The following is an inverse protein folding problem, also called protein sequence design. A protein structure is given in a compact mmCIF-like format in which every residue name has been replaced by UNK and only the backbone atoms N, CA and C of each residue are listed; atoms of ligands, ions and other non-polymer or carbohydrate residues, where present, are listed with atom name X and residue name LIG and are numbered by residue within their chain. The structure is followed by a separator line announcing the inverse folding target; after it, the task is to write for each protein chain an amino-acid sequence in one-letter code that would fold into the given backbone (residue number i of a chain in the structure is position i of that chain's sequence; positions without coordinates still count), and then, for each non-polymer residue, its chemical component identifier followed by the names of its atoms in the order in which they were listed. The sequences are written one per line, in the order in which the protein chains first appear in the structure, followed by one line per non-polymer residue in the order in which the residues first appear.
data_IF_323042644323
#
_entry.id   IF_323042644323
#
_cell.length_a   1.000
_cell.length_b   1.000
_cell.length_c   1.000
_cell.angle_alpha   90.00
_cell.angle_beta   90.00
_cell.angle_gamma   90.00
#
_symmetry.space_group_name_H-M   'P 1'
#
loop_
_entity.id
_entity.type
_entity.pdbx_description
1 polymer ?
#
# COMPACT_ATOMS: atom_id res chain seq x y z
N UNK A 1 5.75 -32.93 32.85
CA UNK A 1 6.91 -33.11 33.84
C UNK A 1 7.91 -32.11 33.48
N UNK A 2 9.06 -32.21 34.49
CA UNK A 2 10.17 -31.13 34.05
C UNK A 2 11.56 -31.96 33.37
N UNK A 3 11.18 -33.42 32.72
CA UNK A 3 11.55 -33.68 31.48
C UNK A 3 11.18 -33.54 30.32
N UNK A 4 9.57 -33.56 30.35
CA UNK A 4 9.02 -32.84 29.04
C UNK A 4 9.88 -31.72 28.17
N UNK A 5 9.64 -30.69 29.44
CA UNK A 5 10.29 -29.13 29.34
C UNK A 5 11.67 -29.36 28.87
N UNK A 6 12.40 -30.02 29.66
CA UNK A 6 14.13 -30.26 29.34
C UNK A 6 14.30 -30.87 28.08
N UNK A 7 13.10 -31.75 27.54
CA UNK A 7 13.33 -31.88 26.07
C UNK A 7 13.17 -31.33 25.01
N UNK A 8 11.57 -30.31 25.56
CA UNK A 8 11.29 -28.88 24.15
C UNK A 8 12.18 -28.23 24.32
N UNK A 9 12.57 -27.78 25.41
CA UNK A 9 13.92 -26.56 25.36
C UNK A 9 15.09 -27.06 24.87
N UNK A 10 15.52 -28.42 24.91
CA UNK A 10 16.99 -28.97 23.87
C UNK A 10 16.66 -29.00 22.40
N UNK A 11 14.95 -29.63 22.13
CA UNK A 11 14.66 -29.37 20.55
C UNK A 11 14.65 -27.87 20.13
N UNK A 12 14.11 -26.72 21.08
CA UNK A 12 14.70 -25.46 20.37
C UNK A 12 15.75 -24.92 20.49
N UNK A 13 16.71 -25.33 21.29
CA UNK A 13 18.30 -25.22 20.98
C UNK A 13 18.51 -25.58 19.74
N UNK A 14 18.54 -26.54 19.49
CA UNK A 14 19.11 -27.15 18.29
C UNK A 14 18.38 -27.26 17.08
N UNK A 15 16.81 -26.72 17.04
CA UNK A 15 16.25 -25.64 15.95
C UNK A 15 17.36 -24.60 15.58
N UNK A 16 17.19 -23.66 16.88
CA UNK A 16 17.91 -22.63 17.07
C UNK A 16 19.21 -22.74 16.43
N UNK A 17 20.21 -23.39 16.70
CA UNK A 17 21.21 -23.42 16.15
C UNK A 17 21.63 -23.87 14.61
N UNK A 18 20.52 -24.88 14.12
CA UNK A 18 20.67 -25.09 12.88
C UNK A 18 20.34 -23.77 12.09
N UNK A 19 18.78 -22.64 12.73
CA UNK A 19 18.79 -21.78 11.92
C UNK A 19 19.59 -20.78 11.96
N UNK A 20 20.40 -20.88 13.54
CA UNK A 20 21.77 -19.66 13.04
C UNK A 20 23.17 -20.14 12.08
N UNK A 21 23.45 -21.32 11.65
CA UNK A 21 23.94 -21.88 10.98
C UNK A 21 23.33 -21.77 9.22
N UNK A 22 22.45 -21.88 9.42
CA UNK A 22 21.41 -21.24 8.14
C UNK A 22 20.95 -20.31 7.76
N UNK A 23 20.92 -19.39 8.71
CA UNK A 23 20.79 -18.03 8.27
C UNK A 23 21.85 -17.27 7.47
N UNK A 24 21.82 -16.95 6.16
CA UNK A 24 23.06 -16.33 5.51
C UNK A 24 22.84 -14.57 5.43
N UNK A 25 23.62 -14.46 6.75
CA UNK A 25 23.46 -12.84 7.07
C UNK A 25 24.73 -11.87 5.68
N UNK A 26 24.72 -12.68 4.54
CA UNK A 26 25.00 -11.72 3.27
C UNK A 26 24.06 -11.65 2.07
N UNK A 27 24.06 -10.68 1.71
CA UNK A 27 22.88 -10.03 0.58
C UNK A 27 23.55 -10.87 -0.93
N UNK A 28 24.48 -11.48 -0.60
CA UNK A 28 25.01 -11.99 -2.23
C UNK A 28 24.22 -13.40 -2.21
N UNK A 29 23.47 -14.23 -1.42
CA UNK A 29 23.18 -15.17 -0.91
C UNK A 29 21.54 -15.18 -2.17
N UNK A 30 21.34 -13.95 -1.67
CA UNK A 30 19.68 -14.04 -2.46
C UNK A 30 20.10 -13.58 -4.46
N UNK A 31 21.53 -13.35 -4.60
CA UNK A 31 21.56 -13.69 -6.17
C UNK A 31 22.47 -14.76 -6.15
N UNK A 32 22.91 -15.89 -5.30
CA UNK A 32 23.64 -16.81 -5.96
C UNK A 32 22.89 -18.12 -6.25
N UNK A 33 21.56 -18.11 -5.44
CA UNK A 33 20.32 -18.95 -5.95
C UNK A 33 19.77 -18.49 -7.32
N UNK A 34 19.36 -19.16 -8.03
CA UNK A 34 18.46 -18.90 -9.27
C UNK A 34 16.95 -18.87 -8.99
N UNK A 35 16.70 -19.62 -8.19
CA UNK A 35 15.17 -19.71 -7.47
C UNK A 35 15.15 -18.58 -6.79
N UNK A 36 16.08 -18.14 -5.71
CA UNK A 36 15.84 -17.05 -4.65
C UNK A 36 15.67 -15.79 -5.54
N UNK A 37 16.69 -15.52 -6.67
CA UNK A 37 16.55 -14.51 -7.47
C UNK A 37 15.28 -14.49 -8.43
N UNK A 38 15.00 -15.26 -8.71
CA UNK A 38 13.42 -15.32 -9.15
C UNK A 38 12.10 -14.47 -8.38
N UNK A 39 12.46 -15.21 -7.21
CA UNK A 39 11.23 -14.84 -6.22
C UNK A 39 11.78 -13.27 -5.37
N UNK A 40 13.17 -13.20 -5.66
CA UNK A 40 13.39 -11.34 -4.74
C UNK A 40 13.13 -10.44 -6.45
N UNK A 41 13.11 -10.89 -7.90
CA UNK A 41 12.30 -9.89 -8.56
C UNK A 41 10.82 -9.95 -8.86
N UNK A 42 10.70 -11.26 -8.43
CA UNK A 42 9.22 -11.27 -8.12
C UNK A 42 8.58 -10.07 -7.03
N UNK A 43 9.11 -10.22 -5.63
CA UNK A 43 9.64 -9.18 -4.83
C UNK A 43 9.15 -8.01 -5.06
N UNK A 44 10.28 -7.65 -5.75
CA UNK A 44 10.53 -6.39 -6.11
C UNK A 44 9.55 -5.52 -7.12
N UNK A 45 9.21 -6.67 -7.88
CA UNK A 45 8.25 -5.79 -9.03
C UNK A 45 6.70 -5.25 -8.13
N UNK A 46 6.68 -6.33 -7.59
CA UNK A 46 5.27 -6.57 -6.88
C UNK A 46 4.93 -5.43 -5.90
N UNK A 47 6.22 -5.09 -5.26
CA UNK A 47 6.78 -4.06 -4.03
C UNK A 47 6.30 -2.60 -5.01
N UNK A 48 7.43 -2.54 -6.08
CA UNK A 48 7.31 -1.42 -7.12
C UNK A 48 5.83 -1.18 -7.53
N UNK A 49 5.43 -2.19 -8.12
CA UNK A 49 3.63 -2.15 -8.20
C UNK A 49 2.64 -1.54 -7.04
N UNK A 50 2.95 -1.85 -6.48
CA UNK A 50 1.91 -1.56 -4.59
C UNK A 50 2.13 0.17 -4.65
N UNK A 51 3.49 0.88 -5.33
CA UNK A 51 3.41 2.31 -5.30
C UNK A 51 2.87 3.01 -6.32
N UNK A 52 3.18 2.08 -7.77
CA UNK A 52 2.02 2.31 -8.89
C UNK A 52 0.51 2.58 -9.15
N UNK A 53 -0.31 1.86 -7.98
CA UNK A 53 -1.48 1.90 -7.23
C UNK A 53 -1.85 3.73 -7.03
N UNK A 54 -0.64 4.45 -6.88
CA UNK A 54 -0.99 5.70 -6.21
C UNK A 54 -1.73 5.91 -4.94
N UNK A 55 -1.58 5.02 -3.67
CA UNK A 55 -1.90 5.65 -2.61
C UNK A 55 -1.23 6.17 -2.02
N UNK A 56 0.43 6.26 -1.99
CA UNK A 56 1.23 6.93 -1.29
C UNK A 56 1.21 8.84 -1.98
N UNK A 57 0.94 8.87 -2.99
CA UNK A 57 0.48 10.11 -3.80
C UNK A 57 -1.34 10.55 -3.48
N UNK A 58 -2.10 9.96 -3.53
CA UNK A 58 -3.30 10.25 -2.44
C UNK A 58 -3.23 10.66 -1.64
N UNK A 59 -2.79 9.58 -0.40
CA UNK A 59 -2.45 10.06 0.95
C UNK A 59 -1.73 11.16 1.62
N UNK A 60 -0.51 11.30 0.69
CA UNK A 60 0.44 12.81 0.73
C UNK A 60 -0.50 14.00 0.68
N UNK A 61 -1.66 13.95 -0.40
CA UNK A 61 -2.04 15.28 -1.48
C UNK A 61 -3.47 14.96 -0.88
N UNK A 62 -4.52 14.22 -0.03
CA UNK A 62 -5.30 14.05 0.55
C UNK A 62 -6.14 15.37 0.68
N UNK A 63 -5.30 15.85 1.97
CA UNK A 63 -5.31 17.37 2.58
C UNK A 63 -6.11 18.53 1.36
N UNK A 64 -4.54 18.15 0.69
CA UNK A 64 -4.93 19.22 -0.57
C UNK A 64 -6.24 19.12 -1.54
N UNK A 65 -6.54 18.12 -1.81
CA UNK A 65 -7.69 17.50 -2.28
C UNK A 65 -8.78 17.94 -1.94
N UNK A 66 -9.03 17.79 -0.41
CA UNK A 66 -10.25 18.19 0.63
C UNK A 66 -10.56 19.50 0.35
N UNK A 67 -9.42 20.14 0.54
CA UNK A 67 -8.84 21.93 0.72
C UNK A 67 -9.84 22.69 -0.42
N UNK A 68 -9.30 21.89 -1.92
CA UNK A 68 -10.12 22.28 -2.92
C UNK A 68 -11.82 22.08 -3.44
N UNK A 69 -12.12 21.43 -2.35
CA UNK A 69 -13.92 20.87 -1.99
C UNK A 69 -14.32 21.28 -0.64
N UNK A 70 -13.98 21.35 0.52
CA UNK A 70 -14.43 22.13 1.41
C UNK A 70 -13.60 23.35 1.97
N UNK A 71 -14.64 24.20 2.48
CA UNK A 71 -13.99 25.44 3.04
C UNK A 71 -13.55 25.21 4.51
N UNK A 72 -13.67 24.15 5.52
CA UNK A 72 -13.96 24.10 6.72
C UNK A 72 -12.93 23.40 6.89
N UNK A 73 -11.38 24.05 7.57
CA UNK A 73 -10.50 23.02 8.16
C UNK A 73 -11.05 22.05 9.11
N UNK A 74 -11.84 22.23 10.32
CA UNK A 74 -12.61 20.97 10.58
C UNK A 74 -13.52 19.81 10.26
N UNK A 75 -14.15 20.19 9.09
CA UNK A 75 -14.23 18.97 8.28
C UNK A 75 -12.99 18.04 7.31
N UNK A 76 -12.65 18.95 6.97
CA UNK A 76 -11.27 17.82 6.35
C UNK A 76 -10.41 17.27 7.40
N UNK A 77 -9.84 18.37 8.66
CA UNK A 77 -9.56 17.47 9.56
C UNK A 77 -10.52 16.03 10.45
N UNK A 78 -11.99 15.91 9.86
CA UNK A 78 -13.11 15.22 10.64
C UNK A 78 -12.53 14.06 9.35
N UNK A 79 -12.61 14.26 7.78
CA UNK A 79 -12.73 13.44 7.03
C UNK A 79 -10.89 12.67 6.93
N UNK A 80 -9.83 13.21 7.23
CA UNK A 80 -9.08 12.29 7.46
C UNK A 80 -8.96 11.60 8.67
N UNK A 81 -9.46 12.10 10.03
CA UNK A 81 -9.96 11.31 11.15
C UNK A 81 -10.96 9.88 10.40
N UNK A 82 -11.64 10.09 10.25
CA UNK A 82 -12.42 8.84 9.44
C UNK A 82 -11.42 7.97 8.48
N UNK A 83 -10.77 8.54 7.51
CA UNK A 83 -10.03 7.54 6.62
C UNK A 83 -9.15 6.97 7.31
N UNK A 84 -8.66 7.19 8.43
CA UNK A 84 -7.52 6.57 9.16
C UNK A 84 -7.94 5.44 10.10
N UNK A 85 -9.40 5.85 10.46
CA UNK A 85 -10.46 5.09 11.52
C UNK A 85 -10.65 3.42 10.43
N UNK A 86 -11.59 3.94 9.17
CA UNK A 86 -11.79 2.85 8.47
C UNK A 86 -10.59 2.14 7.63
N UNK A 87 -9.34 2.52 7.20
CA UNK A 87 -8.20 1.98 6.99
C UNK A 87 -7.75 0.76 7.99
N UNK A 88 -7.95 1.14 9.45
CA UNK A 88 -7.53 0.66 10.55
C UNK A 88 -8.55 -0.94 10.56
N UNK A 89 -10.20 -0.58 10.17
CA UNK A 89 -10.92 -1.71 10.16
C UNK A 89 -10.61 -2.18 8.62
N UNK A 90 -10.37 -2.04 7.89
CA UNK A 90 -10.78 -2.67 6.25
C UNK A 90 -9.08 -3.56 6.71
N UNK A 91 -7.60 -3.09 7.21
CA UNK A 91 -6.63 -3.72 7.32
C UNK A 91 -6.77 -5.04 8.28
N UNK A 92 -7.55 -4.85 9.42
CA UNK A 92 -8.19 -5.38 10.48
C UNK A 92 -8.58 -7.12 9.30
N UNK A 93 -10.13 -6.66 8.55
CA UNK A 93 -10.36 -7.14 7.95
C UNK A 93 -9.46 -8.53 6.77
N UNK A 94 -8.17 -7.68 6.96
CA UNK A 94 -7.50 -8.02 5.79
C UNK A 94 -7.04 -9.50 6.03
N UNK A 95 -6.69 -9.67 7.65
CA UNK A 95 -6.31 -10.94 8.36
C UNK A 95 -7.27 -12.03 7.47
N UNK A 96 -8.80 -11.85 7.81
CA UNK A 96 -9.52 -13.05 7.40
C UNK A 96 -9.72 -13.30 5.88
N UNK A 97 -9.54 -12.32 5.46
CA UNK A 97 -9.91 -11.98 4.02
C UNK A 97 -8.99 -13.17 3.51
N UNK A 98 -7.74 -12.86 3.54
CA UNK A 98 -6.61 -13.30 2.82
C UNK A 98 -6.43 -14.88 3.03
N UNK A 99 -6.83 -15.46 4.37
CA UNK A 99 -6.75 -16.73 4.29
C UNK A 99 -8.17 -17.41 3.90
N UNK A 100 -9.41 -16.74 3.62
CA UNK A 100 -10.41 -17.16 3.43
C UNK A 100 -9.89 -17.38 1.30
N UNK A 101 -9.84 -16.28 1.20
CA UNK A 101 -9.83 -16.05 -0.49
C UNK A 101 -8.20 -16.32 -1.08
N UNK A 102 -7.46 -16.15 -0.56
CA UNK A 102 -5.97 -16.41 -1.25
C UNK A 102 -5.70 -15.21 -1.85
N UNK A 103 -3.96 -14.92 -1.77
CA UNK A 103 -3.28 -13.87 -2.14
C UNK A 103 -2.97 -13.52 -3.76
N UNK A 104 -3.68 -14.51 -4.54
CA UNK A 104 -3.84 -14.09 -5.66
C UNK A 104 -5.22 -13.72 -6.47
N UNK A 105 -6.28 -13.86 -5.86
CA UNK A 105 -7.51 -13.36 -5.93
C UNK A 105 -7.19 -12.07 -5.47
N UNK A 106 -7.19 -11.85 -4.05
CA UNK A 106 -6.77 -10.10 -3.43
C UNK A 106 -6.42 -9.40 -4.06
N UNK A 107 -5.10 -9.51 -5.02
CA UNK A 107 -4.11 -8.83 -6.05
C UNK A 107 -4.90 -8.52 -7.13
N UNK A 108 -5.64 -9.03 -7.80
CA UNK A 108 -6.76 -9.38 -9.16
C UNK A 108 -8.22 -8.49 -8.59
N UNK A 109 -8.79 -8.70 -7.65
CA UNK A 109 -10.02 -8.34 -7.09
C UNK A 109 -9.89 -6.70 -6.86
N UNK A 110 -8.60 -6.57 -6.25
CA UNK A 110 -7.88 -5.27 -5.38
C UNK A 110 -8.25 -4.29 -6.81
N UNK A 111 -7.21 -4.71 -7.88
CA UNK A 111 -6.73 -3.76 -8.77
C UNK A 111 -7.99 -3.73 -9.53
N UNK A 112 -8.40 -4.43 -10.23
CA UNK A 112 -10.16 -4.56 -10.83
C UNK A 112 -11.16 -3.22 -9.50
N UNK A 113 -10.86 -3.44 -8.61
CA UNK A 113 -11.85 -2.42 -7.84
C UNK A 113 -11.54 -0.81 -7.45
N UNK A 114 -9.90 -1.25 -7.41
CA UNK A 114 -9.14 0.15 -7.81
C UNK A 114 -9.33 0.95 -9.01
N UNK A 115 -9.24 0.56 -9.84
CA UNK A 115 -9.00 0.57 -10.93
C UNK A 115 -10.18 1.42 -11.72
N UNK A 116 -11.51 0.79 -11.32
CA UNK A 116 -12.76 1.27 -11.29
C UNK A 116 -12.66 2.40 -11.10
N UNK A 117 -12.70 2.21 -9.39
CA UNK A 117 -12.70 3.58 -8.76
C UNK A 117 -11.83 4.83 -9.37
N UNK A 118 -10.50 4.65 -9.92
CA UNK A 118 -10.07 5.88 -10.50
C UNK A 118 -10.14 6.39 -11.38
N UNK A 119 -10.71 5.52 -12.37
CA UNK A 119 -12.00 5.41 -13.27
C UNK A 119 -13.07 6.19 -13.54
N UNK A 120 -13.64 6.11 -12.37
CA UNK A 120 -14.60 6.83 -12.12
C UNK A 120 -14.58 8.23 -11.26
N UNK A 121 -13.68 8.36 -10.59
CA UNK A 121 -12.73 9.62 -10.04
C UNK A 121 -12.55 10.96 -10.89
N UNK A 122 -11.75 9.84 -11.94
CA UNK A 122 -11.47 10.67 -13.38
C UNK A 122 -12.88 11.62 -14.26
N UNK A 123 -13.83 10.46 -14.18
CA UNK A 123 -15.04 10.86 -14.98
C UNK A 123 -15.66 11.78 -14.20
N UNK A 124 -15.95 11.89 -13.20
CA UNK A 124 -16.80 12.46 -11.99
C UNK A 124 -15.99 13.91 -12.07
N UNK A 125 -14.34 13.62 -12.04
CA UNK A 125 -12.96 15.36 -12.18
C UNK A 125 -13.88 16.00 -13.67
N UNK A 126 -13.54 15.38 -14.41
CA UNK A 126 -13.58 15.82 -16.40
C UNK A 126 -14.41 16.70 -16.19
N UNK A 127 -16.34 16.18 -15.40
CA UNK A 127 -17.38 16.85 -15.59
C UNK A 127 -17.67 18.23 -15.05
N UNK A 128 -16.61 18.65 -14.08
CA UNK A 128 -16.30 19.70 -13.74
C UNK A 128 -15.21 20.65 -13.60
N UNK A 129 -15.40 21.54 -14.79
CA UNK A 129 -14.48 22.97 -15.04
C UNK A 129 -13.80 23.53 -13.85
N UNK A 130 -12.50 22.93 -13.80
CA UNK A 130 -11.61 23.64 -12.95
C UNK A 130 -11.35 23.28 -11.77
N UNK A 131 -10.89 22.61 -10.70
CA UNK A 131 -9.80 21.99 -10.01
C UNK A 131 -8.26 23.10 -10.75
N UNK A 132 -8.64 24.58 -10.15
CA UNK A 132 -6.92 25.31 -10.67
C UNK A 132 -6.08 24.79 -9.24
N UNK A 133 -5.24 24.13 -9.52
CA UNK A 133 -3.67 24.52 -8.74
C UNK A 133 -3.25 25.91 -9.05
N UNK A 134 -3.31 27.02 -8.70
CA UNK A 134 -2.46 28.13 -8.27
C UNK A 134 -2.75 29.12 -8.10
N UNK A 135 -4.31 28.89 -8.17
CA UNK A 135 -4.65 31.02 -8.19
C UNK A 135 -5.72 30.91 -6.62
N UNK A 136 -5.65 32.37 -6.00
CA UNK A 136 -6.05 32.39 -5.14
C UNK A 136 -7.63 32.44 -5.23
N UNK A 137 -8.46 31.47 -4.92
CA UNK A 137 -9.27 31.13 -5.40
C UNK A 137 -10.54 32.23 -4.78
N UNK A 138 -10.91 33.38 -5.77
CA UNK A 138 -12.26 34.01 -5.60
C UNK A 138 -13.66 33.13 -6.25
N UNK A 139 -13.97 32.05 -5.05
CA UNK A 139 -14.74 31.22 -5.18
C UNK A 139 -14.77 29.82 -5.32
N UNK A 140 -15.15 28.70 -4.38
CA UNK A 140 -15.21 27.41 -4.92
C UNK A 140 -16.45 27.04 -5.44
N UNK A 141 -16.23 26.80 -6.77
CA UNK A 141 -17.01 26.44 -7.74
C UNK A 141 -17.35 24.78 -8.09
N UNK A 142 -17.42 24.61 -6.90
CA UNK A 142 -18.00 23.27 -6.94
C UNK A 142 -18.94 22.91 -5.77
N UNK A 143 -20.24 22.23 -6.71
CA UNK A 143 -21.80 22.16 -5.94
C UNK A 143 -20.46 21.08 -4.90
N UNK A 144 -20.88 21.54 -3.16
CA UNK A 144 -20.69 20.45 -1.98
C UNK A 144 -21.44 18.84 -2.86
N UNK A 145 -22.04 18.32 -3.76
CA UNK A 145 -22.68 16.97 -4.15
C UNK A 145 -21.63 16.02 -4.63
N UNK A 146 -20.37 17.03 -5.79
CA UNK A 146 -19.38 16.69 -6.29
C UNK A 146 -17.99 16.17 -5.43
N UNK A 147 -18.00 17.39 -4.70
CA UNK A 147 -17.06 17.26 -3.73
C UNK A 147 -17.35 15.51 -2.50
N UNK A 148 -18.31 15.62 -2.19
CA UNK A 148 -18.74 14.68 -1.29
C UNK A 148 -18.96 12.72 -2.53
N UNK A 149 -19.20 13.33 -3.68
CA UNK A 149 -18.72 11.78 -4.42
C UNK A 149 -17.07 11.76 -4.60
N UNK A 150 -16.42 12.32 -4.85
CA UNK A 150 -15.10 12.40 -4.79
C UNK A 150 -14.92 11.79 -3.63
N UNK A 151 -15.31 12.54 -1.93
CA UNK A 151 -14.34 11.44 -0.81
C UNK A 151 -15.18 10.51 -0.85
N UNK A 152 -16.32 10.22 -1.39
CA UNK A 152 -17.02 8.50 -0.96
C UNK A 152 -16.09 7.71 -1.96
N UNK A 153 -15.70 7.99 -3.54
CA UNK A 153 -15.03 7.56 -4.07
C UNK A 153 -13.35 7.10 -3.46
N UNK A 154 -12.61 8.11 -2.83
CA UNK A 154 -11.66 7.88 -2.38
C UNK A 154 -11.44 6.65 -1.09
N UNK A 155 -12.53 6.92 -0.47
CA UNK A 155 -13.33 5.51 0.57
C UNK A 155 -12.94 4.79 -0.27
N UNK A 156 -14.12 4.12 -1.07
CA UNK A 156 -14.10 2.92 -1.81
C UNK A 156 -12.53 2.38 -1.81
N UNK A 157 -12.20 3.69 -2.57
CA UNK A 157 -10.60 3.13 -3.21
C UNK A 157 -9.83 2.57 -1.92
N UNK A 158 -9.70 2.98 -1.11
CA UNK A 158 -8.94 2.69 0.75
C UNK A 158 -9.65 1.24 0.92
N UNK A 159 -10.99 1.28 0.74
CA UNK A 159 -11.14 0.18 0.92
C UNK A 159 -10.88 -1.30 0.23
N UNK A 160 -10.74 -1.22 -1.04
CA UNK A 160 -10.12 -1.93 -1.99
C UNK A 160 -8.51 -2.24 -1.91
N UNK A 161 -8.00 -1.07 -1.43
CA UNK A 161 -6.10 -0.93 -1.66
C UNK A 161 -6.05 -1.50 -0.22
N UNK A 162 -6.74 -1.48 1.11
CA UNK A 162 -6.08 -1.82 2.21
C UNK A 162 -6.01 -3.22 2.52
N UNK A 163 -7.10 -3.97 2.16
CA UNK A 163 -6.89 -5.49 2.78
C UNK A 163 -5.93 -6.25 1.50
N UNK A 164 -6.55 -6.11 0.20
CA UNK A 164 -5.36 -6.06 -0.92
C UNK A 164 -4.38 -5.84 -1.26
N UNK A 165 -3.93 -4.79 -1.40
CA UNK A 165 -2.37 -4.17 -2.37
C UNK A 165 -1.97 -4.13 -0.85
N UNK A 166 -2.71 -3.06 0.14
CA UNK A 166 -2.02 -2.76 1.56
C UNK A 166 -1.31 -4.12 2.05
N UNK A 167 -2.03 -4.51 2.76
CA UNK A 167 -1.81 -5.84 3.55
C UNK A 167 -1.37 -6.98 2.88
N UNK A 168 -1.75 -7.73 1.92
CA UNK A 168 -1.65 -8.68 1.38
C UNK A 168 -0.07 -9.05 0.63
N UNK A 169 0.58 -7.71 0.28
CA UNK A 169 1.74 -7.36 -0.48
C UNK A 169 2.62 -7.93 0.60
N UNK A 170 2.92 -7.04 2.13
CA UNK A 170 3.51 -7.78 2.88
C UNK A 170 3.67 -8.41 3.14
N UNK A 171 1.82 -9.55 3.28
CA UNK A 171 2.05 -11.17 3.89
C UNK A 171 2.80 -11.72 2.67
N UNK A 172 2.42 -11.89 1.30
CA UNK A 172 3.30 -12.04 0.64
C UNK A 172 4.59 -12.46 0.34
N UNK A 173 5.07 -11.14 0.74
CA UNK A 173 6.48 -11.19 0.37
C UNK A 173 7.58 -11.73 1.46
N UNK A 174 6.36 -11.62 2.76
CA UNK A 174 6.75 -12.54 3.77
C UNK A 174 6.92 -14.03 3.87
N UNK A 175 6.31 -14.42 3.03
CA UNK A 175 5.87 -15.83 2.76
C UNK A 175 6.56 -16.65 1.43
N UNK A 176 7.30 -15.55 0.59
CA UNK A 176 8.14 -15.93 -0.45
C UNK A 176 9.34 -16.74 -0.26
N UNK A 177 9.81 -15.89 0.72
CA UNK A 177 11.41 -16.05 0.99
C UNK A 177 11.47 -17.18 2.27
N UNK A 178 12.20 -18.59 2.00
CA UNK A 178 12.96 -18.96 2.83
C UNK A 178 13.38 -18.66 3.84
N UNK A 179 13.67 -18.99 5.66
CA UNK A 179 13.48 -18.70 6.70
C UNK A 179 15.12 -18.18 6.39
N UNK A 180 16.39 -18.42 5.81
CA UNK A 180 17.69 -18.25 5.70
C UNK A 180 17.32 -16.51 4.93
N UNK A 181 17.08 -16.39 4.17
CA UNK A 181 16.68 -14.99 3.44
C UNK A 181 16.07 -14.34 3.76
N UNK A 182 14.86 -14.29 4.58
CA UNK A 182 13.67 -13.40 4.41
C UNK A 182 13.90 -12.55 4.56
N UNK A 183 14.38 -11.76 6.07
CA UNK A 183 15.20 -10.73 6.37
C UNK A 183 15.64 -9.91 5.27
N UNK A 184 16.65 -10.10 4.49
CA UNK A 184 17.22 -9.66 3.42
C UNK A 184 16.39 -9.27 2.32
N UNK A 185 15.84 -10.33 2.04
CA UNK A 185 14.59 -10.28 1.08
C UNK A 185 13.41 -9.37 1.30
N UNK A 186 13.05 -9.47 2.52
CA UNK A 186 11.87 -8.19 3.22
C UNK A 186 12.47 -6.68 2.44
N UNK A 187 13.86 -6.95 3.63
CA UNK A 187 14.50 -5.56 3.03
C UNK A 187 14.72 -4.86 1.99
N UNK A 188 15.31 -5.97 1.07
CA UNK A 188 15.60 -5.02 -0.53
C UNK A 188 14.19 -5.16 -1.17
N UNK A 189 13.17 -5.69 -0.59
CA UNK A 189 11.47 -5.37 -1.11
C UNK A 189 11.11 -3.74 -0.42
N UNK A 190 11.02 -3.62 0.82
CA UNK A 190 10.97 -2.18 1.53
C UNK A 190 11.54 -1.38 0.93
N UNK A 191 13.22 -1.66 0.44
CA UNK A 191 13.75 -0.44 0.14
C UNK A 191 13.44 -0.20 -1.73
N UNK A 192 13.09 -0.85 -2.09
CA UNK A 192 12.59 -0.67 -3.75
C UNK A 192 11.26 -0.30 -3.49
N UNK A 193 10.43 -0.40 -2.44
CA UNK A 193 8.94 0.31 -1.99
C UNK A 193 9.15 1.83 -2.43
N UNK A 194 10.35 2.37 -0.79
CA UNK A 194 10.24 3.47 -0.83
C UNK A 194 11.10 4.42 -1.72
N UNK A 195 11.90 3.48 -2.37
CA UNK A 195 12.45 4.23 -3.80
C UNK A 195 11.34 4.68 -4.87
N UNK A 196 10.48 3.48 -5.16
CA UNK A 196 8.82 4.12 -6.30
C UNK A 196 8.60 4.89 -5.35
N UNK A 197 8.34 5.21 -3.93
CA UNK A 197 6.98 5.71 -3.45
C UNK A 197 8.14 7.73 -3.39
N UNK A 198 9.02 7.88 -3.86
CA UNK A 198 10.09 9.09 -3.84
C UNK A 198 10.05 9.15 -4.81
N UNK A 199 10.52 8.40 -5.86
CA UNK A 199 10.08 9.04 -7.16
C UNK A 199 8.88 9.29 -7.85
N UNK A 200 7.64 8.83 -7.27
CA UNK A 200 6.35 8.77 -7.98
C UNK A 200 5.94 10.23 -7.03
N UNK A 201 5.88 10.63 -5.65
CA UNK A 201 6.22 11.94 -4.86
C UNK A 201 6.88 13.09 -5.57
N UNK A 202 8.10 12.58 -6.22
CA UNK A 202 8.60 14.01 -6.42
C UNK A 202 8.27 14.76 -8.01
N UNK A 203 7.85 12.95 -8.76
CA UNK A 203 7.29 13.23 -9.83
C UNK A 203 6.01 14.09 -10.44
N UNK A 204 5.01 13.89 -9.08
CA UNK A 204 3.49 14.01 -9.22
C UNK A 204 3.26 15.31 -9.48
N UNK A 205 3.66 16.65 -8.46
CA UNK A 205 3.83 17.85 -8.44
C UNK A 205 3.60 18.39 -9.91
N UNK A 206 4.94 17.75 -10.76
CA UNK A 206 5.35 18.39 -11.45
C UNK A 206 4.20 17.99 -12.88
N UNK A 207 3.57 16.75 -12.68
CA UNK A 207 2.79 15.88 -13.73
C UNK A 207 1.39 16.66 -13.53
N UNK A 208 1.06 16.97 -11.96
CA UNK A 208 0.05 17.66 -12.05
C UNK A 208 -0.15 19.34 -12.41
N UNK A 209 1.11 19.64 -12.63
CA UNK A 209 1.20 21.26 -13.22
C UNK A 209 1.44 21.38 -14.82
N UNK A 210 2.07 20.76 -15.53
CA UNK A 210 1.74 20.11 -16.79
C UNK A 210 0.58 19.76 -17.24
N UNK A 211 -0.55 18.79 -16.67
CA UNK A 211 -1.28 18.72 -17.19
C UNK A 211 -2.40 19.39 -17.10
N UNK A 212 -2.40 20.44 -16.33
CA UNK A 212 -3.66 21.42 -16.18
C UNK A 212 -4.73 21.02 -15.28
N UNK A 213 -4.57 20.21 -14.25
CA UNK A 213 -5.77 19.12 -13.24
C UNK A 213 -5.40 20.11 -11.74
#
# INVERSE_FOLDING_TARGET
TEQEVEDEILTIREALEFEKEAISSTYSALWKDRSVRKRLLLALVINAGQQLTGQGTLNTYSTTIYKGVFKDNSQIQLINALNATFGIIFTLNAVWTVDRFGRKFLFIVGACGMAACMIAFSLVGSQTPTLYYGTPATKPTKTQPVGIALTALLFLFIFFYKPTWGATTWIWTSEIFSMNVRAQGLGMASQTQNVANSIFQQFFPAFLANCGL
#
